data_IF_397177635590
#
_entry.id   IF_397177635590
#
_cell.length_a   1.000
_cell.length_b   1.000
_cell.length_c   1.000
_cell.angle_alpha   90.00
_cell.angle_beta   90.00
_cell.angle_gamma   90.00
#
_symmetry.space_group_name_H-M   'P 1'
#
loop_
_entity.id
_entity.type
_entity.pdbx_description
1 polymer ?
#
# COMPACT_ATOMS: atom_id res chain seq x y z
N UNK A 1 1.52 -18.92 -1.56
CA UNK A 1 1.24 -18.85 -0.10
C UNK A 1 0.76 -16.93 -0.42
N UNK A 2 -0.32 -16.91 0.23
CA UNK A 2 -1.03 -15.50 -0.02
C UNK A 2 -0.45 -14.49 1.15
N UNK A 3 -0.05 -13.24 0.33
CA UNK A 3 0.66 -12.46 1.73
C UNK A 3 -0.05 -12.22 2.46
N UNK A 4 0.51 -11.50 3.86
CA UNK A 4 -0.99 -11.40 4.78
C UNK A 4 -1.16 -9.71 4.59
N UNK A 5 -1.83 -9.83 4.53
CA UNK A 5 -3.13 -8.58 4.96
C UNK A 5 -2.75 -7.48 5.55
N UNK A 6 -2.14 -6.20 5.28
CA UNK A 6 -1.94 -5.39 6.03
C UNK A 6 -3.30 -4.87 6.72
N UNK A 7 -3.24 -4.11 7.69
CA UNK A 7 -4.06 -3.36 8.55
C UNK A 7 -5.13 -2.67 8.02
N UNK A 8 -4.56 -1.90 6.68
CA UNK A 8 -4.86 -1.01 6.14
C UNK A 8 -5.49 -1.60 4.29
N UNK A 9 -5.77 -2.84 5.34
CA UNK A 9 -6.06 -4.07 4.14
C UNK A 9 -5.74 -4.14 2.65
N UNK A 10 -4.33 -3.78 2.70
CA UNK A 10 -3.46 -3.58 1.57
C UNK A 10 -2.51 -4.88 1.00
N UNK A 11 -2.41 -5.52 0.45
CA UNK A 11 -1.27 -6.37 0.25
C UNK A 11 0.15 -6.00 -0.09
N UNK A 12 0.17 -4.84 -0.47
CA UNK A 12 1.83 -4.48 0.08
C UNK A 12 1.37 -2.69 0.64
N UNK A 13 2.43 -2.76 1.27
CA UNK A 13 2.97 -1.39 2.33
C UNK A 13 3.66 -1.65 3.47
N UNK A 14 3.81 -1.09 4.41
CA UNK A 14 4.43 -0.64 5.57
C UNK A 14 3.65 -1.56 6.79
N UNK A 15 4.34 -2.67 6.98
CA UNK A 15 3.67 -3.07 8.24
C UNK A 15 3.56 -2.02 9.41
N UNK A 16 2.92 -1.25 9.89
CA UNK A 16 3.08 -0.40 10.89
C UNK A 16 1.53 0.02 11.45
N UNK A 17 2.10 -0.62 13.09
CA UNK A 17 0.92 -0.65 13.76
C UNK A 17 1.03 0.80 14.64
N UNK A 18 -0.06 0.74 14.47
CA UNK A 18 -0.12 2.33 15.38
C UNK A 18 -0.19 2.34 17.10
N UNK A 19 0.13 2.22 17.82
CA UNK A 19 0.14 2.15 19.15
C UNK A 19 -1.56 2.77 19.65
N UNK A 20 -2.52 2.53 20.56
CA UNK A 20 -3.07 2.29 21.06
C UNK A 20 -3.69 3.79 21.99
N UNK A 21 -2.29 4.02 22.58
CA UNK A 21 -2.16 4.66 23.71
C UNK A 21 -1.22 5.94 23.24
N UNK A 22 -1.34 6.67 21.93
CA UNK A 22 -0.82 8.46 21.25
C UNK A 22 -1.50 8.80 21.88
N UNK A 23 -0.81 10.23 22.11
CA UNK A 23 -1.24 11.44 22.31
C UNK A 23 -1.98 12.07 22.11
N UNK A 24 -2.56 13.02 21.36
CA UNK A 24 -2.96 13.73 20.30
C UNK A 24 -1.62 14.46 19.65
N UNK A 25 -0.85 14.70 20.58
CA UNK A 25 -0.02 15.14 19.77
C UNK A 25 0.97 14.48 19.07
N UNK A 26 1.37 13.49 19.44
CA UNK A 26 2.34 12.75 18.96
C UNK A 26 1.51 12.09 17.48
N UNK A 27 0.01 11.58 17.55
CA UNK A 27 -0.65 11.52 16.09
C UNK A 27 -1.10 12.39 15.23
N UNK A 28 -0.78 13.76 15.59
CA UNK A 28 -0.30 14.68 14.97
C UNK A 28 0.70 15.08 14.25
N UNK A 29 2.18 15.04 15.47
CA UNK A 29 3.48 15.11 14.78
C UNK A 29 3.78 13.61 13.67
N UNK A 30 3.16 12.37 13.94
CA UNK A 30 3.64 11.19 13.19
C UNK A 30 2.60 11.86 11.70
N UNK A 31 1.46 12.49 11.86
CA UNK A 31 0.50 12.85 10.33
C UNK A 31 1.43 13.52 9.71
N UNK A 32 1.73 14.57 10.52
CA UNK A 32 2.44 15.57 9.82
C UNK A 32 4.15 14.83 8.90
N UNK A 33 4.71 14.41 9.40
CA UNK A 33 5.84 13.76 8.95
C UNK A 33 5.64 12.78 8.13
N UNK A 34 4.35 12.05 7.78
CA UNK A 34 3.97 11.26 6.78
C UNK A 34 3.26 11.83 6.07
N UNK A 35 2.76 13.08 5.64
CA UNK A 35 2.44 13.96 5.00
C UNK A 35 3.37 14.87 3.90
N UNK A 36 4.55 15.00 4.73
CA UNK A 36 6.18 15.93 4.43
C UNK A 36 6.83 14.83 3.69
N UNK A 37 6.64 13.30 3.53
CA UNK A 37 7.60 12.25 3.34
C UNK A 37 6.61 11.90 1.85
N UNK A 38 5.22 12.02 2.06
CA UNK A 38 4.78 11.63 0.96
C UNK A 38 4.26 12.53 -0.38
N UNK A 39 4.84 14.36 -0.03
CA UNK A 39 5.10 15.01 -0.84
C UNK A 39 6.88 14.88 -1.47
N UNK A 40 7.40 14.80 -0.12
CA UNK A 40 8.92 14.33 -1.02
C UNK A 40 9.01 13.57 -1.93
N UNK A 41 8.00 12.16 -1.72
CA UNK A 41 8.28 10.58 -2.35
C UNK A 41 7.62 11.42 -4.13
N UNK A 42 6.31 11.62 -3.82
CA UNK A 42 5.51 12.31 -4.98
C UNK A 42 6.63 13.29 -6.20
N UNK A 43 7.28 14.78 -5.22
CA UNK A 43 7.99 15.57 -6.19
C UNK A 43 8.66 14.99 -7.14
N UNK A 44 9.50 13.37 -6.40
CA UNK A 44 10.72 12.78 -7.32
C UNK A 44 10.03 11.51 -8.37
N UNK A 45 9.21 10.68 -7.79
CA UNK A 45 8.63 9.82 -8.35
C UNK A 45 7.17 9.57 -8.58
N UNK A 46 6.39 10.32 -8.76
CA UNK A 46 5.11 10.14 -9.26
C UNK A 46 4.75 9.62 -10.47
N UNK A 47 5.33 10.15 -11.38
CA UNK A 47 5.44 9.42 -12.45
C UNK A 47 5.52 7.56 -12.70
N UNK A 48 6.75 7.42 -11.91
CA UNK A 48 6.80 5.77 -11.63
C UNK A 48 5.83 5.00 -10.90
N UNK A 49 5.27 5.85 -10.16
CA UNK A 49 4.29 5.26 -8.88
C UNK A 49 3.00 4.89 -9.69
N UNK A 50 3.05 6.27 -10.75
CA UNK A 50 1.80 5.88 -11.48
C UNK A 50 1.89 4.93 -12.71
N UNK A 51 2.97 4.78 -13.36
CA UNK A 51 3.39 3.32 -14.30
C UNK A 51 3.04 2.06 -13.39
N UNK A 52 3.64 2.18 -11.94
CA UNK A 52 3.70 0.59 -11.19
C UNK A 52 1.74 0.18 -11.13
N UNK A 53 1.12 1.51 -10.58
CA UNK A 53 0.32 1.24 -10.15
C UNK A 53 -0.94 0.91 -11.88
N UNK A 54 -0.52 1.49 -13.32
CA UNK A 54 -1.22 0.80 -14.18
C UNK A 54 -1.06 -0.68 -14.00
N UNK A 55 0.04 -0.85 -14.34
CA UNK A 55 1.04 -2.47 -15.05
C UNK A 55 0.21 -3.28 -13.83
N UNK A 56 0.06 -3.06 -12.16
CA UNK A 56 -0.65 -3.75 -11.12
C UNK A 56 -1.99 -3.76 -11.49
N UNK A 57 -2.56 -2.86 -12.07
CA UNK A 57 -3.86 -3.00 -12.82
C UNK A 57 -4.12 -4.17 -13.82
N UNK A 58 -3.00 -4.20 -15.20
CA UNK A 58 -3.60 -4.85 -16.28
C UNK A 58 -2.84 -6.29 -15.59
N UNK A 59 -2.68 -6.66 -14.56
CA UNK A 59 -2.23 -7.73 -14.32
C UNK A 59 -3.57 -8.49 -14.05
N UNK A 60 -3.91 -8.86 -14.66
CA UNK A 60 -5.09 -10.20 -14.10
C UNK A 60 -5.07 -10.52 -13.29
N UNK A 61 -6.27 -10.57 -12.08
CA UNK A 61 -6.12 -11.66 -11.43
C UNK A 61 -6.44 -13.04 -12.08
N UNK A 62 -5.48 -13.55 -12.22
CA UNK A 62 -5.64 -14.65 -12.62
C UNK A 62 -6.84 -15.71 -12.60
N UNK A 63 -7.46 -15.56 -14.07
CA UNK A 63 -8.91 -16.46 -13.80
C UNK A 63 -8.21 -17.60 -13.57
N UNK A 64 -9.19 -18.12 -12.17
CA UNK A 64 -9.20 -19.66 -12.16
C UNK A 64 -10.01 -20.24 -13.03
N UNK A 65 -8.77 -20.93 -13.70
CA UNK A 65 -8.69 -22.06 -15.28
C UNK A 65 -9.19 -23.22 -13.97
N UNK A 66 -10.61 -23.14 -14.09
CA UNK A 66 -11.18 -24.84 -13.43
C UNK A 66 -10.00 -25.73 -14.15
N UNK A 67 -9.66 -26.75 -13.47
CA UNK A 67 -9.28 -27.99 -14.50
C UNK A 67 -9.79 -28.57 -15.78
N UNK A 68 -9.22 -28.63 -16.64
CA UNK A 68 -9.59 -29.53 -18.08
C UNK A 68 -10.62 -30.29 -17.64
N UNK A 69 -11.51 -30.68 -18.03
CA UNK A 69 -12.84 -31.94 -17.98
C UNK A 69 -11.49 -32.76 -18.90
N UNK A 70 -11.09 -33.87 -18.82
CA UNK A 70 -10.71 -34.66 -19.83
C UNK A 70 -11.65 -35.74 -19.59
#
# INVERSE_FOLDING_TARGET
>A
MSAPVLPSGRRHGIAFTVPEDWTPEQALAVFELLEDLREVICSRYLADIQRVMRDERQQPERPLVGPPSF
#
